data_IF_181259338762
#
_entry.id   IF_181259338762
#
_cell.length_a   1.000
_cell.length_b   1.000
_cell.length_c   1.000
_cell.angle_alpha   90.00
_cell.angle_beta   90.00
_cell.angle_gamma   90.00
#
_symmetry.space_group_name_H-M   'P 1'
#
loop_
_entity.id
_entity.type
_entity.pdbx_description
1 polymer ?
#
# COMPACT_ATOMS: atom_id res chain seq x y z
N UNK A 1 -20.43 17.63 -3.27
CA UNK A 1 -21.04 16.25 -1.98
C UNK A 1 -19.79 15.97 -1.63
N UNK A 2 -20.20 15.42 -0.38
CA UNK A 2 -18.91 15.23 0.90
C UNK A 2 -19.32 13.43 0.38
N UNK A 3 -18.96 12.36 0.86
CA UNK A 3 -18.77 11.47 1.39
C UNK A 3 -18.80 11.43 2.70
N UNK A 4 -20.35 11.44 3.78
CA UNK A 4 -20.01 11.89 5.22
C UNK A 4 -20.60 12.63 5.45
N UNK A 5 -21.13 12.40 7.23
CA UNK A 5 -21.13 13.70 7.57
C UNK A 5 -20.13 14.32 8.13
N UNK A 6 -18.75 13.96 8.12
CA UNK A 6 -17.18 14.33 8.69
C UNK A 6 -16.68 15.15 7.42
N UNK A 7 -17.02 14.78 6.28
CA UNK A 7 -17.12 16.12 4.84
C UNK A 7 -15.23 15.72 4.54
N UNK A 8 -14.66 14.33 4.93
CA UNK A 8 -13.15 14.16 5.06
C UNK A 8 -12.96 13.72 3.30
N UNK A 9 -13.80 12.84 2.71
CA UNK A 9 -13.80 12.87 1.45
C UNK A 9 -15.15 13.55 0.58
N UNK A 10 -13.95 14.16 -0.22
CA UNK A 10 -14.99 14.99 -1.25
C UNK A 10 -15.26 13.83 -2.59
N UNK A 11 -16.87 13.68 -3.18
CA UNK A 11 -17.51 12.89 -3.82
C UNK A 11 -17.17 13.23 -5.49
N UNK A 12 -16.87 14.21 -5.73
CA UNK A 12 -17.52 14.96 -6.85
C UNK A 12 -16.18 14.43 -7.85
N UNK A 13 -17.10 13.63 -8.39
CA UNK A 13 -16.20 13.12 -9.99
C UNK A 13 -16.02 14.06 -10.87
N UNK A 14 -16.74 15.15 -11.24
CA UNK A 14 -16.01 15.98 -12.34
C UNK A 14 -15.28 17.04 -11.71
N UNK A 15 -15.34 17.26 -10.39
CA UNK A 15 -13.89 18.03 -9.91
C UNK A 15 -12.81 17.75 -9.92
N UNK A 16 -12.72 16.17 -9.56
CA UNK A 16 -11.26 15.13 -10.26
C UNK A 16 -11.06 15.29 -11.89
N UNK A 17 -11.75 15.36 -12.90
CA UNK A 17 -11.14 15.61 -13.89
C UNK A 17 -10.68 17.05 -14.43
N UNK A 18 -11.46 18.08 -13.41
CA UNK A 18 -10.93 19.52 -13.98
C UNK A 18 -9.74 19.48 -12.83
N UNK A 19 -9.28 18.75 -12.20
CA UNK A 19 -7.67 19.15 -10.74
C UNK A 19 -6.94 18.07 -11.50
N UNK A 20 -6.87 16.99 -12.16
CA UNK A 20 -6.24 16.37 -12.75
C UNK A 20 -5.76 16.89 -14.20
N UNK A 21 -6.63 17.34 -14.90
CA UNK A 21 -6.28 18.10 -16.22
C UNK A 21 -5.26 19.78 -16.09
N UNK A 22 -5.92 20.26 -15.03
CA UNK A 22 -4.84 21.45 -14.70
C UNK A 22 -3.67 21.31 -13.87
N UNK A 23 -3.75 19.84 -12.90
CA UNK A 23 -2.49 19.82 -12.31
C UNK A 23 -1.52 18.57 -13.64
N UNK A 24 -1.79 18.35 -14.45
CA UNK A 24 -1.20 17.48 -15.82
C UNK A 24 -0.57 18.68 -16.52
N UNK A 25 -1.28 19.90 -16.32
CA UNK A 25 -0.41 20.75 -17.63
C UNK A 25 0.42 21.76 -16.92
N UNK A 26 0.11 22.41 -15.45
CA UNK A 26 1.04 23.00 -15.05
C UNK A 26 2.51 21.84 -14.39
N UNK A 27 2.12 20.91 -14.07
CA UNK A 27 3.15 20.04 -13.11
C UNK A 27 4.00 19.89 -14.95
N UNK A 28 3.70 19.07 -16.11
CA UNK A 28 4.50 18.87 -17.34
C UNK A 28 5.32 20.15 -17.34
N UNK A 29 4.93 21.52 -17.86
CA UNK A 29 5.37 22.58 -18.33
C UNK A 29 6.35 22.77 -16.73
N UNK A 30 6.15 22.79 -15.60
CA UNK A 30 7.12 22.82 -14.25
C UNK A 30 8.44 21.87 -15.21
N UNK A 31 8.03 20.06 -15.07
CA UNK A 31 8.97 19.74 -15.21
C UNK A 31 10.30 19.87 -16.42
N UNK A 32 9.47 20.69 -17.50
CA UNK A 32 9.77 20.99 -18.90
C UNK A 32 11.20 21.70 -18.61
N UNK A 33 10.37 22.50 -17.64
CA UNK A 33 11.55 23.98 -17.42
C UNK A 33 12.68 23.43 -16.51
N UNK A 34 12.61 22.44 -15.79
CA UNK A 34 13.39 22.09 -14.75
C UNK A 34 13.46 20.41 -14.96
N UNK A 35 14.28 20.13 -15.97
CA UNK A 35 14.76 18.68 -16.34
C UNK A 35 15.42 18.01 -15.25
N UNK A 36 16.76 18.41 -14.23
CA UNK A 36 17.28 18.05 -12.66
C UNK A 36 16.08 17.65 -12.02
N UNK A 37 15.18 18.07 -11.75
CA UNK A 37 13.92 17.90 -10.51
C UNK A 37 13.10 16.64 -11.03
N UNK A 38 13.08 16.75 -12.80
CA UNK A 38 12.37 15.75 -13.37
C UNK A 38 12.58 14.42 -13.07
N UNK A 39 14.14 14.38 -13.51
CA UNK A 39 15.30 13.02 -13.02
C UNK A 39 15.41 12.82 -11.60
N UNK A 40 15.93 13.23 -10.81
CA UNK A 40 15.63 13.36 -9.35
C UNK A 40 14.63 12.66 -8.45
N UNK A 41 12.81 13.12 -9.23
CA UNK A 41 11.64 12.66 -8.86
C UNK A 41 11.97 11.01 -9.50
N UNK A 42 11.97 10.71 -10.62
CA UNK A 42 12.13 9.93 -11.78
C UNK A 42 13.02 8.54 -10.99
N UNK A 43 14.41 8.97 -10.42
CA UNK A 43 14.97 7.62 -9.64
C UNK A 43 14.53 7.49 -8.52
N UNK A 44 14.22 8.45 -7.52
CA UNK A 44 13.29 8.02 -6.47
C UNK A 44 12.07 6.92 -6.02
N UNK A 45 11.44 7.06 -7.85
CA UNK A 45 10.33 6.49 -7.99
C UNK A 45 10.33 5.18 -9.13
N UNK A 46 11.83 5.04 -9.08
CA UNK A 46 11.91 4.36 -10.00
C UNK A 46 13.11 2.86 -8.41
N UNK A 47 13.41 3.73 -7.74
CA UNK A 47 13.81 3.43 -6.51
C UNK A 47 12.61 2.83 -5.69
N UNK A 48 11.78 3.36 -5.09
CA UNK A 48 10.83 3.03 -5.02
C UNK A 48 9.80 1.76 -5.38
N UNK A 49 9.82 1.84 -6.93
CA UNK A 49 9.69 0.99 -7.71
C UNK A 49 9.99 -0.78 -6.98
N UNK A 50 11.87 -0.73 -7.63
CA UNK A 50 12.35 -1.71 -7.45
C UNK A 50 12.42 -2.29 -5.77
N UNK A 51 12.39 -1.45 -5.33
CA UNK A 51 12.24 -1.75 -3.40
C UNK A 51 10.56 -2.86 -3.12
N UNK A 52 9.64 -2.05 -3.75
CA UNK A 52 8.39 -2.54 -3.72
C UNK A 52 8.18 -4.35 -4.29
N UNK A 53 8.74 -4.24 -5.66
CA UNK A 53 8.92 -5.36 -6.57
C UNK A 53 9.24 -6.60 -6.01
N UNK A 54 10.95 -6.14 -5.41
CA UNK A 54 11.38 -6.67 -4.18
C UNK A 54 10.81 -7.21 -3.08
N UNK A 55 10.44 -6.80 -2.46
CA UNK A 55 9.23 -7.71 -1.24
C UNK A 55 8.23 -8.11 -1.61
N UNK A 56 7.57 -7.89 -2.99
CA UNK A 56 6.75 -8.60 -3.43
C UNK A 56 7.17 -10.08 -4.00
N UNK A 57 7.99 -10.31 -4.48
CA UNK A 57 8.82 -11.34 -4.94
C UNK A 57 9.15 -11.72 -4.26
N UNK A 58 9.37 -11.77 -2.84
CA UNK A 58 10.38 -12.03 -1.17
C UNK A 58 8.84 -12.58 -0.63
N UNK A 59 7.87 -11.99 -0.47
CA UNK A 59 6.81 -12.39 0.38
C UNK A 59 5.73 -13.67 -0.80
N UNK A 60 6.16 -13.80 -2.26
CA UNK A 60 5.74 -14.63 -2.90
C UNK A 60 6.91 -15.87 -2.74
N UNK A 61 7.94 -15.75 -3.00
CA UNK A 61 8.46 -16.96 -2.61
C UNK A 61 8.65 -18.05 -1.27
N UNK A 62 7.98 -16.61 -0.50
CA UNK A 62 7.92 -17.27 0.95
C UNK A 62 6.72 -18.26 0.86
N UNK A 63 5.50 -17.33 0.33
CA UNK A 63 4.44 -18.30 0.67
C UNK A 63 4.14 -19.20 -0.39
N UNK A 64 5.12 -19.28 -1.24
CA UNK A 64 5.45 -20.61 -1.92
C UNK A 64 6.24 -21.58 -1.29
N UNK A 65 7.14 -21.38 -0.41
CA UNK A 65 7.48 -22.21 0.29
C UNK A 65 6.80 -22.78 1.55
N UNK A 66 6.18 -21.89 2.16
CA UNK A 66 5.03 -22.00 3.42
C UNK A 66 3.71 -23.08 2.87
N UNK A 67 3.68 -23.12 1.51
CA UNK A 67 2.41 -24.29 1.48
C UNK A 67 2.42 -25.34 1.62
N UNK A 68 3.94 -25.82 1.63
CA UNK A 68 4.63 -27.43 2.52
C UNK A 68 4.62 -27.36 3.42
N UNK A 69 4.64 -26.38 4.44
CA UNK A 69 4.81 -25.87 5.96
C UNK A 69 3.70 -25.95 7.16
N UNK A 70 2.84 -26.53 7.32
CA UNK A 70 1.16 -26.62 7.38
C UNK A 70 1.05 -25.77 9.04
N UNK A 71 1.88 -24.76 9.31
CA UNK A 71 2.09 -23.92 10.67
C UNK A 71 2.48 -22.84 10.40
N UNK A 72 1.50 -21.62 10.69
CA UNK A 72 2.54 -20.49 10.51
C UNK A 72 2.95 -19.75 11.48
N UNK A 73 2.93 -20.21 12.67
CA UNK A 73 3.85 -20.37 13.86
C UNK A 73 4.20 -21.11 15.17
N UNK A 74 4.79 -22.99 14.42
CA UNK A 74 4.80 -23.42 15.51
C UNK A 74 5.87 -23.18 16.53
N UNK A 75 4.84 -23.57 17.87
CA UNK A 75 5.78 -23.70 19.09
C UNK A 75 5.66 -21.90 19.44
N UNK A 76 5.10 -21.19 18.86
CA UNK A 76 4.88 -19.43 19.22
C UNK A 76 3.62 -19.08 19.55
N UNK A 77 2.84 -19.70 18.72
CA UNK A 77 1.22 -19.39 18.93
C UNK A 77 0.83 -20.31 19.58
N UNK A 78 -0.32 -20.25 20.87
CA UNK A 78 -1.02 -20.86 20.95
C UNK A 78 -2.11 -20.38 20.46
N UNK A 79 -2.83 -21.30 20.09
CA UNK A 79 -4.36 -21.41 18.64
C UNK A 79 -4.94 -21.11 19.83
N UNK A 80 -6.44 -20.82 19.92
CA UNK A 80 -7.66 -21.38 20.37
C UNK A 80 -8.28 -22.34 20.06
N UNK A 81 -9.53 -22.76 20.86
CA UNK A 81 -10.14 -23.98 20.00
C UNK A 81 -11.17 -23.14 19.22
N UNK A 82 -11.55 -22.15 19.57
CA UNK A 82 -13.09 -21.65 18.29
C UNK A 82 -11.90 -21.08 16.69
N UNK A 83 -12.53 -21.53 15.66
CA UNK A 83 -12.69 -21.16 14.36
C UNK A 83 -12.85 -19.70 13.60
N UNK A 84 -13.89 -19.04 14.72
CA UNK A 84 -14.74 -18.06 14.63
C UNK A 84 -13.83 -16.50 14.75
N UNK A 85 -13.33 -16.13 14.09
CA UNK A 85 -13.05 -14.70 14.37
C UNK A 85 -13.44 -13.72 15.09
N UNK A 86 -14.44 -13.55 14.88
CA UNK A 86 -15.74 -12.95 15.62
C UNK A 86 -15.63 -12.84 17.23
N UNK A 87 -15.63 -14.39 17.56
CA UNK A 87 -15.37 -14.76 19.06
C UNK A 87 -13.99 -14.85 19.65
N UNK A 88 -13.07 -15.08 18.58
CA UNK A 88 -11.38 -15.02 18.79
C UNK A 88 -10.99 -14.05 19.09
N UNK A 89 -9.77 -13.59 19.85
CA UNK A 89 -9.27 -12.47 20.01
C UNK A 89 -7.86 -13.21 20.30
N UNK A 90 -7.03 -12.28 20.23
CA UNK A 90 -5.81 -12.39 19.70
C UNK A 90 -4.58 -11.24 20.92
N UNK A 91 -3.73 -12.20 21.63
CA UNK A 91 -3.49 -11.58 23.03
C UNK A 91 -1.35 -10.96 22.54
N UNK A 92 -1.36 -9.77 22.06
CA UNK A 92 -0.01 -9.97 21.86
C UNK A 92 0.90 -9.68 23.72
N UNK A 93 1.82 -10.42 24.00
CA UNK A 93 2.22 -10.49 25.11
C UNK A 93 4.12 -10.49 24.90
N UNK A 94 4.59 -10.08 25.77
CA UNK A 94 6.03 -9.67 25.51
C UNK A 94 6.32 -11.65 26.38
N UNK A 95 6.62 -12.16 25.70
CA UNK A 95 6.96 -13.89 25.54
C UNK A 95 7.72 -14.25 27.20
#
# INVERSE_FOLDING_TARGET
>A
EFEGQTKTKLGNTEVRGIVDSLVGEVLTEYLEFRPQVADSILDKAIQAFKAAEAARRARELVRRKSVLESSPLPGKLADCSSRDPSESEIFIVEG
#
